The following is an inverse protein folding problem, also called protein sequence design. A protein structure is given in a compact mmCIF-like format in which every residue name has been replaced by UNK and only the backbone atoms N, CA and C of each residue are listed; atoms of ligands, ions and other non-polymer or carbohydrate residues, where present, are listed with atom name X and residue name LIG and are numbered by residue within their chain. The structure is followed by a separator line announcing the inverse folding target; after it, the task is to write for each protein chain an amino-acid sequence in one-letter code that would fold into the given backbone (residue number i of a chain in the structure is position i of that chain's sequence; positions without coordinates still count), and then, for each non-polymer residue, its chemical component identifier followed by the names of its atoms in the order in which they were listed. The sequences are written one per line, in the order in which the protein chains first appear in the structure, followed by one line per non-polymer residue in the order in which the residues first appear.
data_IF_948419505831
#
_entry.id   IF_948419505831
#
_cell.length_a   1.000
_cell.length_b   1.000
_cell.length_c   1.000
_cell.angle_alpha   90.00
_cell.angle_beta   90.00
_cell.angle_gamma   90.00
#
_symmetry.space_group_name_H-M   'P 1'
#
loop_
_entity.id
_entity.type
_entity.pdbx_description
1 polymer ?
#
# COMPACT_ATOMS: atom_id res chain seq x y z
N UNK A 1 3.60 -54.48 15.12
CA UNK A 1 3.84 -53.21 14.09
C UNK A 1 3.21 -52.04 14.61
N UNK A 2 4.20 -50.99 14.56
CA UNK A 2 3.86 -49.87 15.19
C UNK A 2 3.89 -48.74 13.71
N UNK A 3 2.51 -48.12 13.57
CA UNK A 3 2.40 -47.11 12.45
C UNK A 3 3.70 -46.39 12.23
N UNK A 4 4.69 -46.68 11.20
CA UNK A 4 5.45 -46.14 10.73
C UNK A 4 5.12 -44.29 10.89
N UNK A 5 5.16 -43.40 11.27
CA UNK A 5 5.24 -41.80 11.28
C UNK A 5 5.66 -41.62 10.50
N UNK A 6 5.08 -41.16 9.25
CA UNK A 6 5.32 -40.89 8.08
C UNK A 6 5.37 -39.24 8.51
N UNK A 7 6.50 -38.69 9.11
CA UNK A 7 7.40 -37.52 8.54
C UNK A 7 6.82 -37.02 7.03
N UNK A 8 5.79 -36.75 6.65
CA UNK A 8 5.96 -35.82 5.06
C UNK A 8 6.95 -34.54 5.42
N UNK A 9 8.36 -34.78 4.36
CA UNK A 9 9.20 -33.74 4.48
C UNK A 9 8.53 -32.17 4.32
N UNK A 10 8.27 -31.32 5.23
CA UNK A 10 8.18 -29.81 4.74
C UNK A 10 9.20 -29.76 3.32
N UNK A 11 8.32 -28.47 2.56
CA UNK A 11 8.89 -28.35 1.23
C UNK A 11 9.97 -27.43 1.52
N UNK A 12 11.14 -27.15 1.02
CA UNK A 12 12.48 -26.05 1.36
C UNK A 12 11.71 -25.06 1.46
N UNK A 13 11.98 -23.89 2.05
CA UNK A 13 11.77 -22.69 2.53
C UNK A 13 12.27 -22.02 0.81
N UNK A 14 11.66 -21.05 0.82
CA UNK A 14 12.24 -20.86 -0.78
C UNK A 14 13.31 -19.79 -0.22
N UNK A 15 14.31 -19.13 -1.51
CA UNK A 15 15.58 -18.29 -1.18
C UNK A 15 15.15 -17.46 -0.90
N UNK A 16 15.87 -17.02 0.27
CA UNK A 16 15.50 -15.71 0.70
C UNK A 16 15.27 -14.50 -0.07
N UNK A 17 14.44 -13.87 0.10
CA UNK A 17 14.63 -12.66 -1.39
C UNK A 17 15.89 -11.66 -0.97
N UNK A 18 16.22 -11.63 0.22
CA UNK A 18 17.10 -10.43 1.23
C UNK A 18 18.09 -10.96 1.69
N UNK A 19 19.27 -10.45 1.91
CA UNK A 19 19.93 -11.04 2.42
C UNK A 19 19.72 -10.81 3.90
N UNK A 20 20.90 -12.00 4.85
CA UNK A 20 20.41 -11.24 6.45
C UNK A 20 20.89 -9.88 6.63
N UNK A 21 20.24 -9.09 7.45
CA UNK A 21 20.27 -7.87 7.87
C UNK A 21 19.90 -7.09 6.58
N UNK A 22 19.53 -6.69 5.40
CA UNK A 22 19.23 -6.08 4.47
C UNK A 22 17.64 -6.45 3.89
N UNK A 23 16.97 -7.19 5.05
CA UNK A 23 15.53 -6.97 5.21
C UNK A 23 14.71 -5.41 5.19
N UNK A 24 14.08 -5.09 4.16
CA UNK A 24 13.61 -3.79 4.53
C UNK A 24 12.59 -3.66 5.72
N UNK A 25 13.20 -2.53 6.37
CA UNK A 25 12.99 -2.59 8.01
C UNK A 25 11.78 -1.80 7.99
N UNK A 26 10.49 -2.31 7.01
CA UNK A 26 9.35 -1.49 6.99
C UNK A 26 9.39 0.28 6.62
N UNK A 27 10.80 0.56 6.62
CA UNK A 27 10.71 2.59 6.84
C UNK A 27 10.10 2.63 5.44
N UNK A 28 9.02 3.23 5.03
CA UNK A 28 8.55 3.77 4.28
C UNK A 28 9.54 5.14 3.68
N UNK A 29 10.76 4.97 2.90
CA UNK A 29 11.26 5.84 2.20
C UNK A 29 9.98 6.74 1.55
N UNK A 30 10.08 8.12 1.65
CA UNK A 30 9.23 9.35 1.31
C UNK A 30 7.55 8.40 1.57
N UNK A 31 6.87 9.57 1.68
CA UNK A 31 5.33 9.23 1.41
C UNK A 31 5.22 9.28 -0.28
N UNK A 32 4.19 8.09 -0.45
CA UNK A 32 4.02 7.79 -1.69
C UNK A 32 3.51 9.24 -2.70
N UNK A 33 3.09 10.37 -1.86
CA UNK A 33 2.02 11.39 -2.50
C UNK A 33 2.97 12.52 -2.12
N UNK A 34 3.05 13.34 -2.42
CA UNK A 34 3.31 14.73 -2.33
C UNK A 34 1.83 15.25 -1.47
N UNK A 35 1.68 15.70 -0.55
CA UNK A 35 0.01 15.79 -0.17
C UNK A 35 -0.14 17.38 -1.25
N UNK A 36 0.79 18.40 -1.51
CA UNK A 36 0.46 19.19 -2.27
C UNK A 36 0.48 19.16 -3.80
N UNK A 37 0.36 17.49 -4.55
CA UNK A 37 -0.34 17.43 -5.68
C UNK A 37 -1.94 17.51 -5.77
N UNK A 38 -2.34 16.60 -5.09
CA UNK A 38 -4.01 16.47 -4.75
C UNK A 38 -4.23 18.49 -5.09
N UNK A 39 -3.66 19.35 -3.98
CA UNK A 39 -4.24 20.66 -3.95
C UNK A 39 -4.31 21.12 -5.11
N UNK A 40 -3.13 21.05 -5.77
CA UNK A 40 -3.23 21.77 -7.49
C UNK A 40 -4.42 21.03 -8.23
N UNK A 41 -4.64 19.23 -8.00
CA UNK A 41 -5.61 19.01 -9.14
C UNK A 41 -6.99 19.54 -9.07
N UNK A 42 -7.20 19.84 -7.41
CA UNK A 42 -8.47 20.24 -7.06
C UNK A 42 -8.82 21.70 -7.52
N UNK A 43 -7.79 22.98 -7.36
CA UNK A 43 -7.90 23.78 -7.55
C UNK A 43 -7.74 24.52 -9.47
N UNK A 44 -7.48 23.16 -10.10
CA UNK A 44 -7.67 23.49 -11.59
C UNK A 44 -9.24 22.93 -12.17
N UNK A 45 -10.04 22.80 -10.73
CA UNK A 45 -11.01 22.15 -11.48
C UNK A 45 -12.13 23.42 -11.73
N UNK A 46 -13.45 23.30 -12.40
CA UNK A 46 -14.30 24.12 -12.28
C UNK A 46 -15.27 24.11 -11.43
N UNK A 47 -15.93 24.67 -11.54
CA UNK A 47 -17.37 24.74 -9.90
C UNK A 47 -18.35 23.52 -10.28
N UNK A 48 -18.34 22.52 -11.30
CA UNK A 48 -19.51 21.90 -11.62
C UNK A 48 -18.38 20.84 -11.19
N UNK A 49 -17.55 20.23 -11.37
CA UNK A 49 -16.34 19.24 -11.51
C UNK A 49 -16.51 19.05 -9.81
N UNK A 50 -15.92 20.17 -9.27
CA UNK A 50 -15.89 20.43 -7.69
C UNK A 50 -17.03 19.63 -7.26
N UNK A 51 -18.44 20.13 -7.15
CA UNK A 51 -19.20 19.69 -6.80
C UNK A 51 -19.75 18.28 -6.94
N UNK A 52 -19.38 17.79 -8.69
CA UNK A 52 -19.49 16.24 -8.49
C UNK A 52 -18.74 15.65 -8.10
N UNK A 53 -17.57 15.86 -7.83
CA UNK A 53 -16.29 15.25 -6.61
C UNK A 53 -17.00 15.08 -5.52
N UNK A 54 -17.13 16.09 -4.69
CA UNK A 54 -18.07 16.25 -3.40
C UNK A 54 -18.97 15.12 -3.02
N UNK A 55 -20.14 14.97 -4.04
CA UNK A 55 -21.02 14.55 -4.08
C UNK A 55 -20.57 12.62 -4.38
N UNK A 56 -19.20 12.24 -4.58
CA UNK A 56 -19.01 11.26 -4.37
C UNK A 56 -18.07 10.51 -3.56
N UNK A 57 -17.35 9.10 -3.37
CA UNK A 57 -16.91 8.64 -2.66
C UNK A 57 -15.59 9.60 -2.35
N UNK A 58 -15.24 10.18 -3.75
CA UNK A 58 -13.75 11.15 -2.96
C UNK A 58 -14.05 12.87 -2.63
N UNK A 59 -15.34 13.03 -2.01
CA UNK A 59 -15.21 13.86 -1.34
C UNK A 59 -13.98 14.36 -0.15
N UNK A 60 -14.13 13.59 0.45
CA UNK A 60 -13.16 13.45 1.87
C UNK A 60 -11.91 14.14 0.84
N UNK A 61 -11.01 13.95 0.03
CA UNK A 61 -10.00 14.63 -0.90
C UNK A 61 -9.97 15.65 -0.39
N UNK A 62 -10.96 17.03 -0.15
CA UNK A 62 -11.09 18.14 -0.21
C UNK A 62 -10.81 18.48 1.44
N UNK A 63 -10.45 17.75 2.69
CA UNK A 63 -10.38 17.17 3.41
C UNK A 63 -9.23 17.13 4.03
N UNK A 64 -8.33 16.98 3.37
CA UNK A 64 -6.83 16.84 3.20
C UNK A 64 -6.10 18.01 2.83
N UNK A 65 -5.60 18.19 4.27
CA UNK A 65 -4.45 19.07 4.63
C UNK A 65 -2.45 19.05 3.58
#
# INVERSE_FOLDING_TARGET
MAPSTGVIPHPPFPPRMFAIGDEPLGVRVTPYHKPLCIRKILNALDEHEVASIKESQFGKLFEID
#
